data_IF_510794730317
#
_entry.id   IF_510794730317
#
_cell.length_a   1.000
_cell.length_b   1.000
_cell.length_c   1.000
_cell.angle_alpha   90.00
_cell.angle_beta   90.00
_cell.angle_gamma   90.00
#
_symmetry.space_group_name_H-M   'P 1'
#
loop_
_entity.id
_entity.type
_entity.pdbx_description
1 polymer ?
#
# COMPACT_ATOMS: atom_id res chain seq x y z
N UNK A 1 8.62 -5.49 -3.38
CA UNK A 1 8.65 -4.34 -3.67
C UNK A 1 7.68 -4.16 -5.13
N UNK A 2 7.43 -2.92 -5.30
CA UNK A 2 6.28 -2.63 -6.51
C UNK A 2 6.76 -2.39 -7.95
N UNK A 3 7.85 -2.05 -8.21
CA UNK A 3 8.39 -1.42 -8.76
C UNK A 3 8.30 -1.41 -10.57
N UNK A 4 7.58 -2.94 -10.95
CA UNK A 4 7.15 -2.96 -11.91
C UNK A 4 5.44 -3.59 -11.75
N UNK A 5 5.01 -3.28 -10.67
CA UNK A 5 3.60 -3.18 -10.56
C UNK A 5 3.12 -4.55 -9.98
N UNK A 6 4.29 -6.00 -9.60
CA UNK A 6 3.85 -7.17 -9.31
C UNK A 6 3.56 -7.34 -8.00
N UNK A 7 3.95 -7.01 -7.08
CA UNK A 7 3.86 -6.82 -5.04
C UNK A 7 2.70 -7.58 -5.08
N UNK A 8 1.65 -7.06 -5.43
CA UNK A 8 0.28 -7.79 -5.18
C UNK A 8 0.08 -8.76 -5.69
N UNK A 9 0.31 -9.28 -7.02
CA UNK A 9 0.15 -10.50 -7.56
C UNK A 9 1.12 -11.22 -6.82
N UNK A 10 2.28 -10.99 -6.85
CA UNK A 10 3.13 -11.69 -6.08
C UNK A 10 2.81 -12.18 -4.69
N UNK A 11 2.39 -11.15 -3.89
CA UNK A 11 1.50 -11.44 -2.29
C UNK A 11 0.40 -12.18 -2.35
N UNK A 12 -0.32 -12.11 -3.73
CA UNK A 12 -1.36 -13.03 -3.32
C UNK A 12 -1.04 -14.86 -4.01
N UNK A 13 0.14 -15.02 -4.81
CA UNK A 13 0.43 -16.63 -5.18
C UNK A 13 1.20 -16.41 -3.58
N UNK A 14 2.10 -15.72 -2.98
CA UNK A 14 2.74 -16.60 -1.78
C UNK A 14 1.57 -17.16 -0.93
N UNK A 15 0.46 -16.02 -0.90
CA UNK A 15 -0.42 -16.57 -0.03
C UNK A 15 -1.35 -17.72 -0.59
N UNK A 16 -1.24 -18.16 -1.09
CA UNK A 16 -2.00 -19.46 -2.27
C UNK A 16 -0.22 -20.48 -1.55
N UNK A 17 0.41 -20.00 -1.26
CA UNK A 17 1.26 -20.87 -1.24
C UNK A 17 1.64 -21.09 0.54
N UNK A 18 0.83 -20.48 1.34
CA UNK A 18 0.93 -20.75 2.78
C UNK A 18 1.40 -19.43 3.63
N UNK A 19 2.03 -18.38 2.63
CA UNK A 19 2.83 -17.51 3.40
C UNK A 19 1.35 -16.31 3.80
N UNK A 20 2.14 -16.06 4.85
CA UNK A 20 0.78 -15.25 6.23
C UNK A 20 1.54 -14.15 6.21
N UNK A 21 2.96 -13.88 6.26
CA UNK A 21 3.79 -12.58 6.61
C UNK A 21 4.01 -11.69 5.08
N UNK A 22 3.79 -10.73 5.56
CA UNK A 22 4.38 -9.64 4.42
C UNK A 22 4.60 -8.41 4.91
N UNK A 23 5.94 -8.14 4.16
CA UNK A 23 6.46 -6.53 4.69
C UNK A 23 6.16 -5.40 3.42
N UNK A 24 5.40 -4.01 3.64
CA UNK A 24 4.72 -3.38 2.86
C UNK A 24 5.44 -1.88 3.32
N UNK A 25 5.42 -0.99 3.33
CA UNK A 25 5.43 0.49 3.39
C UNK A 25 3.95 1.76 3.34
N UNK A 26 3.74 2.16 4.29
CA UNK A 26 2.66 2.91 4.34
C UNK A 26 2.74 4.40 3.51
N UNK A 27 1.29 4.32 2.64
CA UNK A 27 1.52 5.55 1.61
C UNK A 27 2.44 4.88 0.09
N UNK A 28 3.43 3.91 0.09
CA UNK A 28 4.16 3.31 -0.03
C UNK A 28 5.49 3.78 -0.02
N UNK A 29 6.03 4.64 0.85
CA UNK A 29 7.01 5.06 1.06
C UNK A 29 8.16 3.82 0.50
N UNK A 30 9.35 4.98 0.36
CA UNK A 30 10.79 4.35 0.23
C UNK A 30 10.82 4.38 -2.03
N UNK A 31 11.88 4.57 -1.96
CA UNK A 31 12.21 4.59 -3.75
C UNK A 31 13.21 3.53 -3.96
N UNK A 32 13.73 3.33 -4.94
CA UNK A 32 14.79 2.20 -5.27
C UNK A 32 16.14 3.20 -5.60
N UNK A 33 17.17 2.89 -4.89
CA UNK A 33 18.57 3.80 -5.31
C UNK A 33 18.92 3.59 -6.28
N UNK A 34 18.41 2.31 -6.91
CA UNK A 34 18.80 1.76 -8.46
C UNK A 34 17.86 2.65 -9.75
N UNK A 35 17.11 3.02 -9.34
CA UNK A 35 15.54 3.46 -10.34
C UNK A 35 15.03 4.28 -9.70
N UNK A 36 15.35 5.93 -9.82
CA UNK A 36 15.53 7.37 -9.48
C UNK A 36 13.73 7.34 -10.29
N UNK A 37 13.45 7.40 -9.06
CA UNK A 37 11.37 8.00 -9.39
C UNK A 37 10.66 6.76 -9.46
N UNK A 38 11.30 5.00 -9.44
CA UNK A 38 10.50 4.16 -9.53
C UNK A 38 10.02 4.06 -7.82
N UNK A 39 8.61 3.42 -8.18
CA UNK A 39 8.15 2.79 -6.62
C UNK A 39 8.98 1.46 -6.41
N UNK A 40 9.31 1.75 -4.96
CA UNK A 40 9.66 1.14 -3.85
C UNK A 40 9.26 0.06 -3.33
N UNK A 41 8.64 -0.04 -2.06
CA UNK A 41 7.61 -0.92 -1.40
C UNK A 41 6.64 -1.27 -2.03
N UNK A 42 5.54 -1.95 -1.64
CA UNK A 42 4.06 -2.41 -2.34
C UNK A 42 3.52 -1.05 -0.91
N UNK A 43 2.64 -0.34 -1.36
CA UNK A 43 2.00 0.31 -0.64
C UNK A 43 0.97 -0.64 0.61
N UNK A 44 1.04 -0.33 2.22
CA UNK A 44 0.26 -1.18 3.14
C UNK A 44 -1.13 -0.75 2.83
N UNK A 45 -1.85 0.29 2.56
CA UNK A 45 -3.14 0.50 1.93
C UNK A 45 -3.86 -0.86 1.33
N UNK A 46 -2.99 -0.73 -0.05
CA UNK A 46 -3.24 -1.56 -1.29
C UNK A 46 -3.02 -3.13 -0.65
N UNK A 47 -2.15 -3.57 0.01
CA UNK A 47 -2.11 -5.24 0.42
C UNK A 47 -3.31 -5.05 1.69
N UNK A 48 -3.72 -4.37 2.27
CA UNK A 48 -5.03 -4.34 3.29
C UNK A 48 -5.95 -4.18 2.37
N UNK A 49 -6.31 -3.76 1.65
CA UNK A 49 -7.62 -3.59 0.41
C UNK A 49 -7.60 -4.65 0.17
N UNK A 50 -6.63 -5.41 -0.32
CA UNK A 50 -6.50 -6.72 -0.76
C UNK A 50 -6.88 -8.17 0.02
N UNK A 51 -6.45 -8.03 0.62
CA UNK A 51 -6.75 -8.98 2.16
C UNK A 51 -8.11 -8.74 2.65
N UNK A 52 -8.63 -7.64 2.81
CA UNK A 52 -9.72 -7.41 3.50
C UNK A 52 -11.11 -7.55 2.15
N UNK A 53 -11.09 -7.18 0.57
CA UNK A 53 -11.49 -7.50 0.01
C UNK A 53 -11.95 -9.60 -0.21
N UNK A 54 -10.86 -9.88 0.12
CA UNK A 54 -10.87 -11.26 0.39
C UNK A 54 -11.61 -11.94 1.49
N UNK A 55 -12.33 -10.81 2.35
CA UNK A 55 -12.37 -11.14 3.74
C UNK A 55 -11.36 -11.65 4.56
N UNK A 56 -9.89 -11.57 4.28
CA UNK A 56 -9.25 -11.56 5.39
C UNK A 56 -9.09 -11.09 5.98
N UNK A 57 -8.88 -11.15 7.64
CA UNK A 57 -8.94 -9.97 8.17
C UNK A 57 -7.42 -9.76 8.48
N UNK A 58 -6.90 -8.83 9.02
CA UNK A 58 -5.13 -8.26 9.36
C UNK A 58 -5.35 -7.37 10.23
N UNK A 59 -6.61 -7.21 11.37
CA UNK A 59 -6.12 -6.33 12.50
C UNK A 59 -6.24 -4.87 12.19
N UNK A 60 -6.00 -4.63 11.06
CA UNK A 60 -5.41 -3.32 10.65
C UNK A 60 -6.87 -2.67 9.96
N UNK A 61 -7.46 -1.27 10.75
CA UNK A 61 -8.12 -0.12 10.07
C UNK A 61 -7.78 0.43 9.33
N UNK A 62 -8.34 0.19 8.27
CA UNK A 62 -7.69 0.57 6.80
C UNK A 62 -8.11 1.95 6.42
N UNK A 63 -8.97 2.73 7.58
CA UNK A 63 -9.68 3.99 7.32
C UNK A 63 -8.21 5.10 8.14
N UNK A 64 -8.06 4.70 9.02
CA UNK A 64 -6.88 5.23 9.56
C UNK A 64 -5.78 4.83 9.52
N UNK A 65 -5.76 3.87 8.61
CA UNK A 65 -4.27 3.50 8.01
C UNK A 65 -4.27 4.47 6.51
N UNK A 66 -5.37 4.82 6.11
CA UNK A 66 -5.17 6.16 5.04
C UNK A 66 -4.92 7.24 5.57
N UNK A 67 -5.49 7.76 6.58
CA UNK A 67 -5.18 9.04 7.39
C UNK A 67 -3.81 9.23 8.18
N UNK A 68 -2.93 8.07 8.21
CA UNK A 68 -1.71 7.90 8.30
C UNK A 68 -1.08 8.27 7.15
N UNK A 69 -1.11 7.27 5.98
CA UNK A 69 -0.39 7.70 4.81
C UNK A 69 -0.62 9.19 4.28
N UNK A 70 -1.79 9.90 4.25
CA UNK A 70 -2.41 11.58 4.01
C UNK A 70 -1.21 12.19 4.82
N UNK A 71 -1.04 12.12 6.33
CA UNK A 71 -0.22 12.44 7.38
C UNK A 71 0.83 12.62 6.79
N UNK A 72 1.83 11.58 6.49
CA UNK A 72 3.22 11.47 6.25
C UNK A 72 3.63 11.95 4.79
N UNK A 73 2.77 11.59 4.03
CA UNK A 73 2.33 12.37 2.33
C UNK A 73 2.68 14.07 2.52
N UNK A 74 1.46 14.34 2.69
CA UNK A 74 1.92 15.85 3.78
C UNK A 74 3.06 16.29 3.71
N UNK A 75 3.72 15.46 5.06
CA UNK A 75 5.30 15.68 5.72
C UNK A 75 6.01 15.99 4.80
N UNK A 76 5.53 15.06 3.72
CA UNK A 76 6.64 15.24 2.69
C UNK A 76 6.87 15.60 1.57
N UNK A 77 5.37 16.32 1.47
CA UNK A 77 5.42 17.45 0.04
C UNK A 77 5.02 16.25 -0.85
N UNK A 78 5.22 14.84 -0.62
CA UNK A 78 4.75 14.43 -2.02
C UNK A 78 3.18 13.38 -1.46
N UNK A 79 2.85 13.50 -3.37
CA UNK A 79 1.44 12.62 -2.70
C UNK A 79 1.59 11.04 -2.48
N UNK A 80 0.54 10.55 -1.38
CA UNK A 80 0.59 9.04 -1.41
C UNK A 80 0.99 8.17 -2.45
N UNK A 81 1.77 7.00 -2.58
CA UNK A 81 2.31 6.48 -3.47
C UNK A 81 1.31 4.89 -3.66
N UNK A 82 0.00 4.87 -2.67
CA UNK A 82 -1.07 4.31 -2.04
C UNK A 82 -2.39 4.58 -3.76
N UNK A 83 -2.10 3.28 -4.66
CA UNK A 83 -3.56 3.57 -5.16
C UNK A 83 -4.95 4.22 -3.92
N UNK A 84 -5.11 3.05 -2.91
CA UNK A 84 -6.35 3.18 -2.29
C UNK A 84 -5.72 4.33 -1.70
N UNK A 85 -5.28 4.28 -0.70
CA UNK A 85 -5.02 5.60 -0.03
C UNK A 85 -6.01 6.97 -0.96
N UNK A 86 -5.07 7.23 -2.21
CA UNK A 86 -5.64 8.18 -3.50
C UNK A 86 -7.48 8.07 -3.55
N UNK A 87 -7.62 7.10 -3.63
CA UNK A 87 -9.22 6.57 -4.37
C UNK A 87 -9.79 7.09 -2.81
N UNK A 88 -9.58 6.82 -1.81
CA UNK A 88 -10.42 6.83 -0.27
C UNK A 88 -10.56 8.54 -0.48
N UNK A 89 -9.13 8.84 -0.34
CA UNK A 89 -9.43 10.35 0.19
C UNK A 89 -9.78 10.90 -1.16
N UNK A 90 -10.02 10.47 -1.99
CA UNK A 90 -10.40 11.84 -3.29
C UNK A 90 -12.31 11.49 -2.85
N UNK A 91 -12.34 10.05 -2.48
CA UNK A 91 -14.27 9.74 -2.41
C UNK A 91 -14.69 10.37 -0.84
N UNK A 92 -13.37 10.94 -0.14
CA UNK A 92 -13.42 11.48 0.87
C UNK A 92 -14.07 13.19 0.69
N UNK A 93 -13.33 13.79 -0.11
CA UNK A 93 -13.55 15.23 -0.03
C UNK A 93 -14.36 15.33 -1.50
N UNK A 94 -15.13 14.30 -1.87
CA UNK A 94 -16.52 14.78 -2.84
C UNK A 94 -17.76 14.57 -2.31
#
# INVERSE_FOLDING_TARGET
>A
HDTYGQALANTLAALALGVWNFQSSVAGLGGCPYAKGATGNVATEDVVYLLHGMGIETGIDLDALVDAGAWISEQLGRPTGSRVGRALLAKRAG
#
